data_IF_533540995242
#
_entry.id   IF_533540995242
#
_cell.length_a   1.000
_cell.length_b   1.000
_cell.length_c   1.000
_cell.angle_alpha   90.00
_cell.angle_beta   90.00
_cell.angle_gamma   90.00
#
_symmetry.space_group_name_H-M   'P 1'
#
loop_
_entity.id
_entity.type
_entity.pdbx_description
1 polymer ?
#
# COMPACT_ATOMS: atom_id res chain seq x y z
N UNK A 1 21.57 3.75 1.46
CA UNK A 1 19.76 3.72 2.18
C UNK A 1 18.64 3.29 0.75
N UNK A 2 18.05 2.24 1.14
CA UNK A 2 17.76 1.18 -0.18
C UNK A 2 15.85 2.13 -0.07
N UNK A 3 15.97 3.27 -0.42
CA UNK A 3 14.51 3.32 -0.92
C UNK A 3 13.75 2.27 -0.41
N UNK A 4 12.74 2.12 0.40
CA UNK A 4 11.77 0.89 0.70
C UNK A 4 10.67 1.60 -0.23
N UNK A 5 10.20 0.65 -1.14
CA UNK A 5 9.24 1.29 -2.32
C UNK A 5 7.88 0.79 -1.54
N UNK A 6 7.19 2.12 -1.89
CA UNK A 6 5.35 1.90 -0.81
C UNK A 6 4.70 0.60 -1.24
N UNK A 7 4.64 -0.18 -1.89
CA UNK A 7 4.69 -1.48 -2.24
C UNK A 7 4.76 -2.29 -1.11
N UNK A 8 6.07 -2.39 -1.28
CA UNK A 8 6.83 -3.04 0.22
C UNK A 8 6.57 -2.60 1.59
N UNK A 9 6.45 -1.75 1.60
CA UNK A 9 6.02 -0.79 3.06
C UNK A 9 4.78 -1.28 3.07
N UNK A 10 3.77 -1.23 2.56
CA UNK A 10 2.31 -1.30 2.15
C UNK A 10 2.21 -3.14 2.71
N UNK A 11 2.92 -3.85 2.38
CA UNK A 11 2.60 -5.21 2.22
C UNK A 11 3.28 -5.82 3.56
N UNK A 12 4.46 -5.07 4.64
CA UNK A 12 4.83 -5.19 5.45
C UNK A 12 3.74 -5.22 6.28
N UNK A 13 2.98 -3.73 6.19
CA UNK A 13 2.17 -3.31 7.52
C UNK A 13 0.84 -4.23 7.19
N UNK A 14 0.55 -4.66 5.96
CA UNK A 14 -0.37 -5.84 6.19
C UNK A 14 -0.81 -7.42 6.43
N UNK A 15 1.29 -7.58 6.68
CA UNK A 15 1.32 -8.84 7.48
C UNK A 15 1.63 -8.17 8.94
N UNK A 16 1.58 -7.19 9.64
CA UNK A 16 1.84 -6.72 10.84
C UNK A 16 0.66 -6.75 11.18
N UNK A 17 -0.79 -5.92 10.63
CA UNK A 17 -2.03 -6.03 10.95
C UNK A 17 -3.00 -7.56 10.86
N UNK A 18 -2.61 -8.37 9.51
CA UNK A 18 -3.29 -9.76 9.75
C UNK A 18 -4.16 -9.51 8.50
N UNK A 19 -4.05 -8.46 7.96
CA UNK A 19 -4.99 -8.09 7.17
C UNK A 19 -4.61 -8.81 5.54
N UNK A 20 -5.59 -9.44 5.01
CA UNK A 20 -5.49 -9.85 3.85
C UNK A 20 -5.30 -9.00 2.69
N UNK A 21 -4.08 -9.39 1.67
CA UNK A 21 -4.13 -8.43 0.43
C UNK A 21 -5.52 -8.10 -0.73
N UNK A 22 -6.38 -9.47 -0.50
CA UNK A 22 -7.41 -9.99 -1.28
C UNK A 22 -8.64 -9.16 -0.38
N UNK A 23 -8.50 -9.01 0.85
CA UNK A 23 -9.15 -8.11 1.80
C UNK A 23 -9.27 -6.24 1.18
N UNK A 24 -7.97 -6.09 1.25
CA UNK A 24 -7.62 -4.71 0.92
C UNK A 24 -8.04 -4.26 -0.53
N UNK A 25 -7.62 -5.10 -1.35
CA UNK A 25 -7.74 -4.94 -2.85
C UNK A 25 -9.34 -4.76 -3.19
N UNK A 26 -10.38 -5.51 -1.91
CA UNK A 26 -11.73 -5.51 -2.64
C UNK A 26 -12.66 -4.23 -2.06
N UNK A 27 -11.52 -3.60 -0.58
CA UNK A 27 -12.03 -2.21 -0.21
C UNK A 27 -11.62 -1.30 -0.77
N UNK A 28 -10.55 -1.28 -1.83
CA UNK A 28 -10.09 -0.67 -2.74
C UNK A 28 -10.69 -0.31 -4.33
N UNK A 29 -12.07 -1.67 -4.36
CA UNK A 29 -12.45 -1.81 -5.94
C UNK A 29 -12.00 -2.27 -6.64
N UNK A 30 -10.30 -3.05 -6.56
CA UNK A 30 -9.55 -3.80 -6.82
C UNK A 30 -9.77 -5.09 -7.40
N UNK A 31 -9.21 -6.02 -8.09
CA UNK A 31 -9.19 -7.42 -7.94
C UNK A 31 -7.82 -7.65 -7.46
N UNK A 32 -7.99 -8.50 -6.66
CA UNK A 32 -6.88 -9.35 -5.98
C UNK A 32 -5.43 -9.06 -6.85
N UNK A 33 -5.37 -9.68 -8.10
CA UNK A 33 -4.65 -9.76 -9.54
C UNK A 33 -3.83 -8.58 -9.74
N UNK A 34 -4.92 -7.17 -9.81
CA UNK A 34 -4.29 -5.75 -9.93
C UNK A 34 -3.71 -5.08 -8.59
N UNK A 35 -4.08 -5.76 -7.64
CA UNK A 35 -3.54 -4.98 -6.32
C UNK A 35 -2.11 -5.60 -6.74
N UNK A 36 -1.74 -7.24 -6.45
CA UNK A 36 -0.51 -7.38 -6.27
C UNK A 36 0.61 -7.21 -7.08
N UNK A 37 0.14 -6.81 -8.92
CA UNK A 37 0.63 -6.15 -9.81
C UNK A 37 0.90 -4.66 -9.49
N UNK A 38 -0.09 -3.98 -8.32
CA UNK A 38 0.52 -2.76 -8.08
C UNK A 38 1.75 -2.67 -7.47
N UNK A 39 1.46 -3.28 -6.64
CA UNK A 39 2.40 -3.80 -5.28
C UNK A 39 3.89 -4.01 -5.75
N UNK A 40 4.04 -4.87 -6.55
CA UNK A 40 5.38 -5.75 -7.19
C UNK A 40 5.78 -4.61 -8.36
N UNK A 41 4.99 -3.70 -9.41
CA UNK A 41 5.29 -2.58 -10.22
C UNK A 41 5.65 -1.32 -9.36
N UNK A 42 5.20 -1.07 -8.26
CA UNK A 42 5.29 0.05 -7.13
C UNK A 42 4.34 1.06 -8.57
N UNK A 43 3.20 1.06 -8.88
CA UNK A 43 2.30 1.96 -9.79
C UNK A 43 1.20 2.25 -9.03
N UNK A 44 1.10 2.20 -7.50
CA UNK A 44 0.15 2.91 -7.15
C UNK A 44 0.52 4.54 -7.07
N UNK A 45 -0.75 5.09 -7.36
CA UNK A 45 -1.17 6.51 -7.37
C UNK A 45 -1.40 6.95 -6.21
N UNK A 46 -1.05 8.18 -6.31
CA UNK A 46 -1.31 9.03 -4.75
C UNK A 46 -2.33 9.17 -4.42
N UNK A 47 -3.84 9.26 -5.00
CA UNK A 47 -4.76 8.35 -4.50
C UNK A 47 -5.19 6.90 -3.93
N UNK A 48 -4.52 6.43 -4.74
CA UNK A 48 -4.24 4.98 -3.75
C UNK A 48 -3.83 4.64 -2.59
N UNK A 49 -2.83 5.14 -2.25
CA UNK A 49 -1.54 5.42 -0.80
C UNK A 49 -2.75 6.08 -0.11
N UNK A 50 -3.27 7.30 -0.76
CA UNK A 50 -3.83 8.20 0.69
C UNK A 50 -5.09 6.75 1.16
N UNK A 51 -5.64 6.21 -0.15
CA UNK A 51 -6.88 5.22 0.21
C UNK A 51 -5.98 3.89 1.22
N UNK A 52 -5.47 3.66 0.61
CA UNK A 52 -4.38 2.64 1.39
C UNK A 52 -4.12 3.09 2.75
N UNK A 53 -3.72 4.62 2.97
CA UNK A 53 -3.27 4.95 4.43
C UNK A 53 -4.09 4.98 5.38
N UNK A 54 -5.34 5.67 4.28
CA UNK A 54 -6.36 5.81 5.45
C UNK A 54 -7.27 4.35 6.19
N UNK A 55 -7.18 3.37 5.03
CA UNK A 55 -8.26 2.04 5.84
C UNK A 55 -6.83 1.27 6.56
N UNK A 56 -5.74 1.32 6.42
CA UNK A 56 -4.66 0.88 7.64
C UNK A 56 -4.35 1.99 9.00
N UNK A 57 -4.81 3.23 8.33
CA UNK A 57 -4.92 4.01 9.82
C UNK A 57 -3.37 4.50 10.07
N UNK A 58 -2.72 4.77 8.77
CA UNK A 58 -1.51 4.83 9.11
C UNK A 58 -1.43 6.71 8.51
N UNK A 59 -0.28 6.84 9.55
CA UNK A 59 0.22 8.49 9.57
C UNK A 59 0.37 8.65 8.48
N UNK A 60 0.32 9.88 7.69
CA UNK A 60 1.00 10.94 6.70
C UNK A 60 2.26 10.75 6.49
N UNK A 61 2.81 11.08 7.88
CA UNK A 61 4.52 11.21 8.04
C UNK A 61 5.42 9.55 7.47
N UNK A 62 4.49 8.65 7.97
CA UNK A 62 5.15 7.10 7.90
C UNK A 62 4.99 7.30 6.15
N UNK A 63 3.74 7.47 5.13
CA UNK A 63 3.87 7.19 4.46
C UNK A 63 4.56 7.84 3.56
N UNK A 64 5.46 9.08 3.85
CA UNK A 64 5.88 10.70 3.11
C UNK A 64 7.20 9.95 3.01
N UNK A 65 7.70 9.12 4.11
CA UNK A 65 9.29 8.40 3.90
C UNK A 65 9.32 7.49 2.66
N UNK A 66 8.17 7.11 2.23
CA UNK A 66 8.19 6.49 1.23
C UNK A 66 7.52 6.16 -0.21
N UNK A 67 7.19 7.89 -0.43
CA UNK A 67 6.97 8.33 -1.70
C UNK A 67 7.81 9.45 -2.14
N UNK A 68 8.25 9.07 -3.05
CA UNK A 68 9.43 10.31 -3.56
C UNK A 68 8.43 10.63 -4.65
N UNK A 69 8.08 12.27 -3.87
CA UNK A 69 7.38 13.59 -4.62
C UNK A 69 7.87 14.54 -5.57
#
# INVERSE_FOLDING_TARGET
>A
MIKRTFGKFIDDKLVEKNISRREVARTLGFAQKTFNDKIQKNTFRADDVFKLAHYLCLKLDEIKEHIDY
#
